data_IF_721590096546
#
_entry.id   IF_721590096546
#
_cell.length_a   1.000
_cell.length_b   1.000
_cell.length_c   1.000
_cell.angle_alpha   90.00
_cell.angle_beta   90.00
_cell.angle_gamma   90.00
#
_symmetry.space_group_name_H-M   'P 1'
#
loop_
_entity.id
_entity.type
_entity.pdbx_description
1 polymer ?
#
# COMPACT_ATOMS: atom_id res chain seq x y z
N UNK A 1 7.51 -1.05 -16.20
CA UNK A 1 8.30 -0.05 -15.11
C UNK A 1 9.51 0.90 -15.72
N UNK A 2 9.19 2.22 -15.63
CA UNK A 2 9.45 3.28 -16.16
C UNK A 2 11.59 2.84 -16.44
N UNK A 3 12.26 2.54 -17.21
CA UNK A 3 13.40 2.30 -17.79
C UNK A 3 14.10 3.14 -16.39
N UNK A 4 14.34 4.32 -16.14
CA UNK A 4 14.82 4.87 -15.21
C UNK A 4 14.92 4.82 -13.11
N UNK A 5 13.89 3.72 -13.52
CA UNK A 5 13.67 2.95 -12.02
C UNK A 5 14.86 1.82 -12.08
N UNK A 6 15.27 1.01 -12.73
CA UNK A 6 16.40 0.29 -12.77
C UNK A 6 17.55 0.65 -11.98
N UNK A 7 18.27 2.10 -12.40
CA UNK A 7 19.41 2.44 -11.77
C UNK A 7 19.22 2.50 -10.46
N UNK A 8 17.97 3.09 -10.35
CA UNK A 8 17.97 3.49 -8.70
C UNK A 8 17.62 2.05 -7.98
N UNK A 9 17.03 0.84 -8.32
CA UNK A 9 16.84 0.02 -7.47
C UNK A 9 18.21 -1.15 -7.92
N UNK A 10 19.11 -1.24 -8.68
CA UNK A 10 19.82 -1.84 -8.81
C UNK A 10 21.00 -1.26 -7.90
N UNK A 11 21.49 0.29 -7.32
CA UNK A 11 22.10 1.11 -6.53
C UNK A 11 21.65 0.61 -5.29
N UNK A 12 20.48 0.69 -5.08
CA UNK A 12 19.73 0.11 -3.75
C UNK A 12 20.30 -1.34 -3.17
N UNK A 13 19.92 -2.26 -4.18
CA UNK A 13 20.43 -3.63 -3.86
C UNK A 13 22.05 -3.93 -3.78
N UNK A 14 22.58 -3.07 -4.68
CA UNK A 14 24.16 -3.27 -4.70
C UNK A 14 24.48 -2.79 -3.53
N UNK A 15 24.10 -2.39 -2.76
CA UNK A 15 24.84 -1.64 -1.17
C UNK A 15 24.85 -2.78 0.04
N UNK A 16 25.81 -2.63 0.17
CA UNK A 16 26.62 -3.56 1.23
C UNK A 16 25.92 -3.94 2.48
N UNK A 17 25.12 -2.43 2.97
CA UNK A 17 24.45 -2.48 4.07
C UNK A 17 23.21 -1.43 4.11
N UNK A 18 22.27 -1.81 5.14
CA UNK A 18 21.34 -0.48 5.26
C UNK A 18 21.69 1.27 5.37
N UNK A 19 23.02 1.48 6.09
CA UNK A 19 23.18 2.20 6.15
C UNK A 19 23.61 3.32 4.66
N UNK A 20 24.53 2.04 3.49
CA UNK A 20 24.80 2.80 2.90
C UNK A 20 23.62 2.76 1.47
N UNK A 21 22.82 1.81 1.34
CA UNK A 21 21.61 1.60 0.59
C UNK A 21 20.53 3.01 1.45
N UNK A 22 20.68 3.96 2.49
CA UNK A 22 19.85 4.61 2.85
C UNK A 22 20.29 6.10 2.29
N UNK A 23 21.76 6.26 2.02
CA UNK A 23 22.66 7.22 1.35
C UNK A 23 21.97 7.44 -0.01
N UNK A 24 21.77 5.90 -0.41
CA UNK A 24 21.12 6.06 -1.91
C UNK A 24 19.94 6.64 -2.59
N UNK A 25 18.81 6.39 -1.40
CA UNK A 25 17.53 6.98 -1.23
C UNK A 25 17.77 8.69 -1.20
N UNK A 26 18.66 8.92 -0.11
CA UNK A 26 18.94 10.35 0.26
C UNK A 26 19.30 11.14 -1.34
N UNK A 27 20.13 10.60 -1.68
CA UNK A 27 20.36 11.15 -3.48
C UNK A 27 19.54 10.75 -4.15
N UNK A 28 18.54 9.99 -4.38
CA UNK A 28 17.28 10.39 -4.76
C UNK A 28 16.40 11.15 -4.64
N UNK A 29 15.94 11.90 -2.63
CA UNK A 29 15.55 12.97 -2.25
C UNK A 29 16.14 14.50 -2.50
N UNK A 30 17.24 14.38 -2.80
CA UNK A 30 17.82 15.49 -3.48
C UNK A 30 17.78 15.75 -4.93
N UNK A 31 17.42 15.17 -5.26
CA UNK A 31 17.33 14.82 -6.92
C UNK A 31 16.03 15.79 -7.16
N UNK A 32 15.33 15.10 -6.44
CA UNK A 32 13.78 14.89 -6.42
C UNK A 32 13.73 16.46 -5.99
N UNK A 33 14.01 17.02 -5.36
CA UNK A 33 14.03 18.18 -4.37
C UNK A 33 14.68 19.51 -5.22
N UNK A 34 15.93 19.06 -6.78
CA UNK A 34 16.34 20.11 -7.10
C UNK A 34 15.13 20.39 -8.29
N UNK A 35 14.58 19.53 -8.53
CA UNK A 35 13.45 19.45 -9.78
C UNK A 35 12.63 20.16 -10.08
N UNK A 36 12.60 21.25 -10.45
CA UNK A 36 11.14 22.55 -10.96
C UNK A 36 10.13 21.71 -11.89
N UNK A 37 10.69 20.64 -12.56
CA UNK A 37 9.57 20.89 -13.34
C UNK A 37 8.72 19.22 -12.99
N UNK A 38 6.68 19.63 -12.63
CA UNK A 38 6.27 18.34 -12.00
C UNK A 38 5.73 17.93 -13.37
N UNK A 39 6.78 16.73 -13.97
CA UNK A 39 6.11 15.72 -14.96
C UNK A 39 5.91 14.24 -14.60
N UNK A 40 5.53 13.58 -15.41
CA UNK A 40 5.43 12.45 -15.28
C UNK A 40 6.73 11.57 -14.55
N UNK A 41 7.79 11.78 -14.89
CA UNK A 41 8.92 11.07 -14.78
C UNK A 41 9.11 11.36 -13.43
N UNK A 42 9.01 13.01 -12.53
CA UNK A 42 9.46 13.35 -11.47
C UNK A 42 8.40 12.63 -10.62
N UNK A 43 7.36 12.56 -11.15
CA UNK A 43 5.87 11.63 -10.35
C UNK A 43 6.59 10.37 -9.90
N UNK A 44 6.88 9.58 -11.45
CA UNK A 44 7.32 8.15 -11.25
C UNK A 44 8.48 7.93 -10.06
N UNK A 45 9.47 8.65 -9.44
CA UNK A 45 10.36 9.15 -9.33
C UNK A 45 10.68 9.49 -8.03
N UNK A 46 9.24 10.04 -7.04
CA UNK A 46 8.69 10.37 -6.08
C UNK A 46 7.94 8.76 -5.67
N UNK A 47 7.34 7.85 -6.61
CA UNK A 47 6.64 6.54 -6.20
C UNK A 47 8.12 6.10 -6.04
N UNK A 48 8.54 5.60 -6.91
CA UNK A 48 10.03 5.00 -6.29
C UNK A 48 10.42 5.33 -4.86
N UNK A 49 11.24 6.36 -4.80
CA UNK A 49 11.72 7.16 -3.79
C UNK A 49 10.39 6.76 -2.59
N UNK A 50 9.22 6.43 -2.36
CA UNK A 50 8.31 6.33 -0.92
C UNK A 50 8.47 4.72 -1.28
N UNK A 51 8.56 3.98 -1.87
CA UNK A 51 9.09 2.84 -1.94
C UNK A 51 10.21 2.16 -1.41
N UNK A 52 11.12 2.76 -1.81
CA UNK A 52 12.58 2.51 -1.30
C UNK A 52 12.88 2.79 0.42
N UNK A 53 12.35 3.96 0.29
CA UNK A 53 12.07 4.47 1.84
C UNK A 53 10.98 3.53 2.78
N UNK A 54 10.18 2.69 2.48
CA UNK A 54 9.36 1.84 2.78
C UNK A 54 10.17 0.53 2.82
N UNK A 55 11.01 0.00 1.80
CA UNK A 55 11.58 -1.10 1.69
C UNK A 55 12.63 -0.85 3.27
N UNK A 56 13.60 -0.01 3.28
CA UNK A 56 13.96 0.08 3.76
C UNK A 56 14.26 0.55 5.21
N UNK A 57 12.73 1.08 5.86
CA UNK A 57 11.96 0.93 6.70
C UNK A 57 11.76 -0.69 7.70
N UNK A 58 11.18 -1.21 6.27
CA UNK A 58 10.68 -2.78 6.63
C UNK A 58 11.96 -3.73 7.10
N UNK A 59 13.08 -3.68 6.48
CA UNK A 59 14.23 -4.29 6.58
C UNK A 59 15.09 -3.71 8.15
N UNK A 60 14.90 -2.54 8.04
CA UNK A 60 15.53 -1.79 9.40
C UNK A 60 14.23 -2.20 10.51
N UNK A 61 13.61 -2.74 10.34
CA UNK A 61 12.35 -2.81 11.61
C UNK A 61 12.98 -3.95 12.53
N UNK A 62 12.80 -4.11 13.69
CA UNK A 62 12.99 -4.62 15.07
C UNK A 62 11.86 -5.70 15.20
N UNK A 63 10.59 -5.56 14.82
CA UNK A 63 9.42 -5.88 14.36
C UNK A 63 10.01 -7.80 13.93
N UNK A 64 9.66 -8.95 14.56
CA UNK A 64 9.44 -10.43 14.03
C UNK A 64 8.57 -10.00 13.16
N UNK A 65 8.64 -10.10 12.06
CA UNK A 65 7.75 -10.35 10.67
C UNK A 65 7.03 -11.74 10.60
N UNK A 66 7.78 -12.67 11.14
CA UNK A 66 7.57 -14.41 11.13
C UNK A 66 6.55 -14.58 12.41
N UNK A 67 6.57 -13.65 13.23
CA UNK A 67 5.44 -13.63 14.58
C UNK A 67 4.62 -13.87 14.62
N UNK A 68 3.57 -12.47 13.33
CA UNK A 68 1.98 -12.69 13.49
C UNK A 68 2.16 -12.34 11.78
N UNK A 69 0.66 -13.05 11.10
CA UNK A 69 0.08 -12.35 10.38
C UNK A 69 0.38 -10.95 9.76
N UNK A 70 -0.36 -10.06 11.36
CA UNK A 70 -0.41 -8.73 11.41
C UNK A 70 0.70 -8.30 11.55
N UNK A 71 1.84 -8.81 12.00
CA UNK A 71 3.53 -8.20 12.05
C UNK A 71 3.91 -8.43 10.25
N UNK A 72 3.48 -9.23 9.69
CA UNK A 72 4.05 -9.28 8.60
C UNK A 72 3.19 -8.46 7.14
N UNK A 73 1.81 -8.68 7.74
CA UNK A 73 1.01 -7.12 6.94
C UNK A 73 1.84 -5.49 7.19
N UNK A 74 2.04 -5.59 8.68
CA UNK A 74 2.18 -4.07 8.99
C UNK A 74 3.99 -3.88 8.25
N UNK A 75 4.44 -4.87 7.88
CA UNK A 75 5.52 -4.38 7.66
C UNK A 75 5.65 -4.52 6.34
N UNK A 76 4.79 -5.41 5.39
CA UNK A 76 5.55 -5.69 3.96
C UNK A 76 4.11 -5.87 2.94
N UNK A 77 2.77 -5.41 3.31
CA UNK A 77 1.80 -5.22 3.05
C UNK A 77 1.08 -4.03 2.87
N UNK A 78 0.70 -3.69 3.94
CA UNK A 78 -0.02 -1.85 4.66
C UNK A 78 0.71 -1.11 3.47
N UNK A 79 1.68 -0.80 4.22
CA UNK A 79 2.43 0.45 3.50
C UNK A 79 2.73 0.62 2.24
N UNK A 80 3.07 -0.63 1.64
CA UNK A 80 3.03 -0.81 0.15
C UNK A 80 1.44 -0.22 -0.65
N UNK A 81 0.46 -0.77 -0.45
CA UNK A 81 -0.64 -0.70 -0.36
C UNK A 81 -1.28 0.81 -0.33
N UNK A 82 -0.67 1.40 0.93
CA UNK A 82 -1.03 3.05 0.84
C UNK A 82 -0.14 4.10 -0.45
N UNK A 83 1.18 3.46 -0.32
CA UNK A 83 1.72 3.90 -1.71
C UNK A 83 1.01 3.89 -2.73
N UNK A 84 0.54 2.78 -3.24
CA UNK A 84 -0.58 2.83 -4.53
C UNK A 84 -1.26 2.81 -4.10
N UNK A 85 -1.98 3.01 -3.07
CA UNK A 85 -3.80 4.08 -2.85
C UNK A 85 -3.36 5.50 -3.23
N UNK A 86 -2.10 5.76 -2.86
CA UNK A 86 -2.15 7.67 -2.64
C UNK A 86 -1.27 7.40 -4.22
N UNK A 87 -0.80 6.35 -5.19
CA UNK A 87 -0.11 6.76 -6.69
C UNK A 87 -1.88 6.63 -7.72
N UNK A 88 -2.51 6.48 -7.23
CA UNK A 88 -3.65 6.83 -7.75
C UNK A 88 -4.33 7.92 -8.14
N UNK A 89 -4.18 8.41 -9.62
CA UNK A 89 -4.62 10.09 -9.92
C UNK A 89 -6.01 9.98 -10.59
N UNK A 90 -7.30 10.09 -10.00
CA UNK A 90 -8.21 10.42 -10.55
C UNK A 90 -9.26 11.70 -10.49
N UNK A 91 -9.72 12.54 -11.69
CA UNK A 91 -9.95 13.58 -11.51
C UNK A 91 -10.58 13.69 -10.30
N UNK A 92 -11.14 14.31 -9.52
CA UNK A 92 -12.32 14.98 -8.46
C UNK A 92 -12.11 13.69 -7.55
N UNK A 93 -11.52 12.84 -7.44
CA UNK A 93 -11.57 11.90 -6.29
C UNK A 93 -10.27 11.95 -5.85
N UNK A 94 -9.76 11.85 -4.55
CA UNK A 94 -8.90 11.35 -3.77
C UNK A 94 -8.74 9.86 -3.49
N UNK A 95 -7.76 9.21 -3.01
CA UNK A 95 -7.44 7.88 -3.22
C UNK A 95 -6.48 7.09 -2.01
N UNK A 96 -7.31 6.50 -1.34
CA UNK A 96 -6.37 6.12 -0.02
C UNK A 96 -6.68 4.47 0.28
N UNK A 97 -6.10 4.26 1.30
CA UNK A 97 -5.95 2.53 1.97
C UNK A 97 -6.36 2.65 3.26
N UNK A 98 -7.70 2.04 3.01
CA UNK A 98 -8.49 2.01 4.89
C UNK A 98 -8.26 0.53 5.36
N UNK A 99 -7.36 0.81 6.01
CA UNK A 99 -6.94 -0.68 6.84
C UNK A 99 -8.10 -0.32 8.39
N UNK A 100 -7.82 -1.90 8.73
CA UNK A 100 -8.54 -2.61 10.38
C UNK A 100 -9.65 -2.70 10.08
N UNK A 101 -10.35 -3.58 9.10
CA UNK A 101 -11.58 -4.24 8.62
C UNK A 101 -13.03 -3.48 8.48
N UNK A 102 -12.38 -2.82 7.66
CA UNK A 102 -13.37 -1.40 6.60
C UNK A 102 -15.00 -2.55 6.17
N UNK A 103 -15.67 -2.26 6.57
CA UNK A 103 -16.77 -2.58 5.62
C UNK A 103 -17.26 -2.53 4.37
N UNK A 104 -17.59 -3.44 3.60
CA UNK A 104 -17.50 -3.85 2.13
C UNK A 104 -19.03 -3.19 1.92
N UNK A 105 -19.12 -1.64 1.60
CA UNK A 105 -20.47 -1.71 1.43
C UNK A 105 -21.19 -1.29 0.16
N UNK A 106 -20.55 -2.43 -0.80
CA UNK A 106 -20.91 -2.42 -2.16
C UNK A 106 -21.29 -3.84 -2.61
N UNK A 107 -20.73 -5.10 -1.29
CA UNK A 107 -21.68 -5.94 -0.99
C UNK A 107 -23.02 -5.75 -0.13
N UNK A 108 -22.96 -4.75 0.37
CA UNK A 108 -24.07 -4.41 1.55
C UNK A 108 -24.95 -3.72 0.23
N UNK A 109 -25.17 -3.12 -0.67
CA UNK A 109 -25.50 -2.69 -1.51
C UNK A 109 -25.84 -3.74 -2.55
N UNK A 110 -25.36 -5.07 -2.78
CA UNK A 110 -25.71 -5.96 -4.05
C UNK A 110 -27.00 -7.20 -3.05
N UNK A 111 -25.92 -7.56 -1.78
CA UNK A 111 -27.12 -7.53 -0.53
C UNK A 111 -28.68 -7.28 -0.52
N UNK A 112 -28.85 -6.01 -0.62
CA UNK A 112 -30.49 -5.44 -0.64
C UNK A 112 -30.92 -5.28 -1.83
N UNK A 113 -29.88 -4.83 -2.73
CA UNK A 113 -30.36 -5.45 -4.09
C UNK A 113 -31.41 -6.95 -4.52
N UNK A 114 -30.86 -8.09 -4.05
CA UNK A 114 -31.49 -9.29 -4.11
C UNK A 114 -32.07 -9.64 -2.69
N UNK A 115 -32.13 -8.56 -1.78
CA UNK A 115 -33.16 -9.14 -0.45
C UNK A 115 -32.74 -10.40 0.25
N UNK A 116 -31.60 -9.99 0.21
CA UNK A 116 -31.06 -10.85 1.20
C UNK A 116 -30.13 -10.25 2.13
N UNK A 117 -30.30 -9.21 2.72
CA UNK A 117 -29.67 -8.61 3.59
C UNK A 117 -30.36 -8.63 4.48
N UNK A 118 -29.91 -9.24 6.16
CA UNK A 118 -30.54 -8.93 7.04
C UNK A 118 -30.44 -8.29 8.22
N UNK A 119 -29.47 -7.67 8.70
CA UNK A 119 -28.93 -6.29 10.00
C UNK A 119 -27.51 -5.69 9.36
N UNK A 120 -27.06 -5.08 9.99
CA UNK A 120 -25.95 -4.23 9.91
C UNK A 120 -25.14 -5.04 10.43
N UNK A 121 -25.35 -6.18 11.44
CA UNK A 121 -24.04 -7.00 12.20
C UNK A 121 -23.49 -8.09 11.26
N UNK A 122 -24.26 -8.14 10.46
CA UNK A 122 -23.89 -9.36 9.39
C UNK A 122 -22.83 -8.70 8.00
N UNK A 123 -22.96 -7.87 8.09
CA UNK A 123 -22.29 -6.93 7.28
C UNK A 123 -20.50 -7.86 6.61
N UNK A 124 -20.04 -7.86 5.49
CA UNK A 124 -18.74 -8.47 5.33
C UNK A 124 -17.57 -7.32 5.71
N UNK A 125 -16.86 -7.83 6.32
CA UNK A 125 -15.55 -6.68 6.36
C UNK A 125 -14.66 -7.61 5.65
N UNK A 126 -13.82 -6.75 5.27
CA UNK A 126 -12.47 -6.59 4.62
C UNK A 126 -11.25 -6.59 5.51
N UNK A 127 -9.80 -6.82 5.45
CA UNK A 127 -8.30 -6.78 6.03
C UNK A 127 -8.31 -5.54 6.01
N UNK A 128 -8.04 -5.06 4.41
CA UNK A 128 -8.46 -3.85 4.01
C UNK A 128 -8.82 -3.39 2.69
N UNK A 129 -9.15 -2.12 2.24
CA UNK A 129 -9.25 -1.77 0.98
C UNK A 129 -8.95 -0.47 0.27
N UNK A 130 -8.55 -0.02 -0.76
CA UNK A 130 -8.40 0.76 -1.40
C UNK A 130 -9.72 1.45 -2.18
N UNK A 131 -9.94 2.65 -1.21
CA UNK A 131 -11.16 3.78 -1.67
C UNK A 131 -10.46 4.64 -2.42
N UNK A 132 -11.54 5.20 -3.19
CA UNK A 132 -11.79 6.49 -3.95
C UNK A 132 -12.56 7.27 -3.16
N UNK A 133 -12.28 8.08 -2.80
CA UNK A 133 -13.26 9.49 -2.57
C UNK A 133 -13.47 10.20 -2.90
N UNK A 134 -14.97 11.00 -2.63
CA UNK A 134 -15.16 12.01 -3.77
C UNK A 134 -16.45 10.91 -4.77
N UNK A 135 -16.48 10.90 -5.93
CA UNK A 135 -17.62 10.16 -6.85
C UNK A 135 -17.83 9.36 -6.63
N UNK A 136 -18.61 8.43 -5.76
CA UNK A 136 -19.42 7.41 -5.69
C UNK A 136 -18.92 6.48 -4.44
N UNK A 137 -17.72 7.43 -3.94
CA UNK A 137 -17.03 6.65 -2.32
C UNK A 137 -16.36 4.91 -3.29
N UNK A 138 -16.03 5.04 -4.54
CA UNK A 138 -15.49 3.51 -5.36
C UNK A 138 -14.65 3.02 -4.51
N UNK A 139 -14.91 1.88 -4.10
CA UNK A 139 -14.02 0.67 -3.91
C UNK A 139 -13.62 -0.27 -4.96
N UNK A 140 -12.32 -0.33 -5.11
CA UNK A 140 -11.17 -0.34 -6.07
C UNK A 140 -10.27 -1.98 -5.66
N UNK A 141 -9.65 -2.05 -4.84
CA UNK A 141 -9.12 -2.73 -4.04
C UNK A 141 -9.32 -4.06 -2.79
N UNK A 142 -10.09 -5.12 -2.88
CA UNK A 142 -10.24 -5.60 -1.83
C UNK A 142 -8.49 -6.71 -1.19
N UNK A 143 -8.45 -5.97 0.03
CA UNK A 143 -7.29 -7.23 0.74
C UNK A 143 -8.23 -8.02 1.53
N UNK A 144 -7.60 -9.03 1.19
CA UNK A 144 -8.10 -10.53 2.48
C UNK A 144 -7.10 -11.08 2.55
N UNK A 145 -6.42 -10.95 3.42
CA UNK A 145 -5.44 -11.91 3.67
C UNK A 145 -5.65 -13.69 4.88
N UNK A 146 -5.06 -14.53 3.85
CA UNK A 146 -5.78 -15.59 4.32
C UNK A 146 -5.25 -16.06 5.44
N UNK A 147 -5.94 -16.03 6.47
CA UNK A 147 -5.69 -16.31 7.87
C UNK A 147 -4.41 -17.80 7.56
N UNK A 148 -3.23 -17.88 8.07
CA UNK A 148 -2.35 -19.01 8.15
C UNK A 148 -0.80 -18.58 8.68
N UNK A 149 -1.08 -18.66 10.17
CA UNK A 149 -0.08 -19.27 10.80
C UNK A 149 -0.86 -19.69 11.83
N UNK A 150 -1.32 -21.12 12.00
CA UNK A 150 -1.81 -22.03 12.82
C UNK A 150 -3.22 -21.68 13.07
N UNK A 151 -4.00 -21.68 12.14
CA UNK A 151 -5.25 -22.51 12.55
C UNK A 151 -5.30 -23.35 13.09
N UNK A 152 -5.51 -23.19 14.43
CA UNK A 152 -5.56 -24.84 15.21
C UNK A 152 -6.95 -25.10 15.99
N UNK A 153 -8.16 -23.99 15.30
CA UNK A 153 -9.34 -24.24 15.50
C UNK A 153 -9.78 -25.47 14.91
N UNK A 154 -9.86 -26.29 15.84
CA UNK A 154 -10.74 -27.68 15.94
C UNK A 154 -11.69 -27.32 16.44
#
# INVERSE_FOLDING_TARGET
>A
MPQSFHLYIDEYIDSVDLTMAKKKIKLLSLLLAMDEEDDNDTANLEFLHQLLNQVHKSYASHVDYNSTECAFNQLFIWPYLDIIAKSIKVDGCDSDFVQGQPILESMTQQLKAVNLYVDDKNQYKSDGLVKLFGLNNLELVLLETSGCFINKDK
#
